data_IF_808631463102
#
_entry.id   IF_808631463102
#
_cell.length_a   1.000
_cell.length_b   1.000
_cell.length_c   1.000
_cell.angle_alpha   90.00
_cell.angle_beta   90.00
_cell.angle_gamma   90.00
#
_symmetry.space_group_name_H-M   'P 1'
#
loop_
_entity.id
_entity.type
_entity.pdbx_description
1 polymer ?
#
# COMPACT_ATOMS: atom_id res chain seq x y z
N UNK A 1 14.45 -9.42 26.90
CA UNK A 1 13.65 -9.07 27.20
C UNK A 1 12.57 -8.12 26.07
N UNK A 2 11.03 -8.47 25.84
CA UNK A 2 10.65 -7.82 24.31
C UNK A 2 8.94 -7.92 25.17
N UNK A 3 8.55 -6.90 24.96
CA UNK A 3 6.93 -6.14 25.58
C UNK A 3 6.07 -6.49 24.04
N UNK A 4 5.05 -7.55 24.11
CA UNK A 4 4.10 -7.73 23.34
C UNK A 4 2.86 -7.45 23.25
N UNK A 5 2.27 -6.05 22.80
CA UNK A 5 1.03 -5.48 23.30
C UNK A 5 -0.37 -5.53 21.61
N UNK A 6 -1.37 -6.45 21.95
CA UNK A 6 -2.34 -6.71 21.12
C UNK A 6 -3.59 -5.39 21.53
N UNK A 7 -3.63 -4.73 20.65
CA UNK A 7 -4.79 -3.57 21.23
C UNK A 7 -4.73 -2.42 22.24
N UNK A 8 -3.82 -2.42 22.76
CA UNK A 8 -3.43 -2.04 24.21
C UNK A 8 -4.55 -0.54 24.92
N UNK A 9 -4.74 0.27 23.41
CA UNK A 9 -5.62 1.27 23.87
C UNK A 9 -7.18 1.15 23.87
N UNK A 10 -7.14 -0.47 23.74
CA UNK A 10 -8.81 -1.02 24.14
C UNK A 10 -9.32 -0.76 25.23
N UNK A 11 -10.33 -0.32 25.36
CA UNK A 11 -11.32 -0.16 26.40
C UNK A 11 -10.59 0.76 27.99
N UNK A 12 -9.51 1.87 27.14
CA UNK A 12 -9.03 2.73 28.20
C UNK A 12 -9.60 4.38 27.94
N UNK A 13 -10.14 4.99 28.69
CA UNK A 13 -10.45 6.15 28.16
C UNK A 13 -9.27 7.34 28.10
N UNK A 14 -9.68 8.50 27.85
CA UNK A 14 -8.74 9.51 27.15
C UNK A 14 -7.06 9.65 28.17
N UNK A 15 -7.51 9.70 28.88
CA UNK A 15 -6.30 9.79 30.34
C UNK A 15 -5.27 8.74 30.07
N UNK A 16 -5.87 7.53 30.42
CA UNK A 16 -5.44 6.37 30.56
C UNK A 16 -4.78 6.06 29.27
N UNK A 17 -4.82 6.37 27.79
CA UNK A 17 -4.50 5.96 26.50
C UNK A 17 -3.20 7.29 26.44
N UNK A 18 -3.55 8.55 27.26
CA UNK A 18 -2.50 9.60 27.42
C UNK A 18 -1.33 8.77 28.08
N UNK A 19 -1.46 8.35 29.43
CA UNK A 19 -0.47 7.90 30.19
C UNK A 19 0.12 6.88 30.04
N UNK A 20 -0.28 6.03 28.81
CA UNK A 20 0.51 4.79 28.38
C UNK A 20 1.13 5.13 27.10
N UNK A 21 0.93 5.99 26.31
CA UNK A 21 1.33 6.82 25.22
C UNK A 21 2.69 7.41 26.04
N UNK A 22 2.95 7.89 26.89
CA UNK A 22 4.52 8.95 27.70
C UNK A 22 5.32 7.80 28.57
N UNK A 23 4.55 6.74 28.87
CA UNK A 23 4.64 5.67 29.31
C UNK A 23 5.81 4.71 28.38
N UNK A 24 5.11 4.55 27.24
CA UNK A 24 5.62 3.52 26.42
C UNK A 24 6.83 4.01 25.31
N UNK A 25 6.38 5.26 25.23
CA UNK A 25 7.73 6.73 24.54
C UNK A 25 8.96 6.65 25.33
N UNK A 26 9.06 6.09 26.46
CA UNK A 26 10.06 6.76 27.19
C UNK A 26 10.82 4.68 27.54
N UNK A 27 9.67 3.55 27.08
CA UNK A 27 10.09 2.77 26.87
C UNK A 27 12.00 1.98 26.39
N UNK A 28 12.46 1.38 27.57
CA UNK A 28 14.18 1.50 27.02
C UNK A 28 14.55 0.00 26.49
N UNK A 29 13.59 -0.75 25.88
CA UNK A 29 13.62 -2.47 25.87
C UNK A 29 12.45 -2.50 24.31
N UNK A 30 12.82 -3.64 23.61
CA UNK A 30 12.02 -3.65 22.17
C UNK A 30 10.14 -4.15 22.72
N UNK A 31 9.65 -3.11 22.37
CA UNK A 31 7.96 -2.87 22.27
C UNK A 31 7.48 -3.27 21.09
N UNK A 32 6.62 -4.14 20.85
CA UNK A 32 5.94 -4.96 19.30
C UNK A 32 4.55 -4.26 19.95
N UNK A 33 3.83 -3.71 19.17
CA UNK A 33 2.28 -4.05 19.26
C UNK A 33 1.34 -3.63 18.07
N UNK A 34 0.37 -4.08 18.41
CA UNK A 34 -1.04 -3.90 17.43
C UNK A 34 -1.53 -2.42 17.49
N UNK A 35 -2.24 -1.74 17.19
CA UNK A 35 -2.60 -0.47 17.26
C UNK A 35 -4.00 -0.03 16.39
N UNK A 36 -5.08 0.12 15.87
CA UNK A 36 -5.21 1.16 15.16
C UNK A 36 -5.61 2.77 15.42
N UNK A 37 -5.02 3.22 16.39
CA UNK A 37 -4.79 4.42 16.30
C UNK A 37 -3.90 5.29 16.10
N UNK A 38 -3.91 6.02 15.28
CA UNK A 38 -2.61 6.61 14.46
C UNK A 38 -2.25 7.92 15.55
N UNK A 39 -2.34 8.60 16.20
CA UNK A 39 -1.43 9.43 17.29
C UNK A 39 -0.93 8.34 18.34
N UNK A 40 -1.55 7.67 18.73
CA UNK A 40 -0.81 6.42 19.34
C UNK A 40 0.29 5.81 18.86
N UNK A 41 0.32 5.57 17.23
CA UNK A 41 1.81 4.64 16.86
C UNK A 41 2.29 6.28 16.21
N UNK A 42 1.93 7.51 16.08
CA UNK A 42 3.34 8.72 15.59
C UNK A 42 4.08 8.94 17.06
N UNK A 43 3.31 8.79 18.36
CA UNK A 43 4.23 9.00 19.48
C UNK A 43 5.01 7.62 20.13
N UNK A 44 4.40 6.69 19.83
CA UNK A 44 5.30 5.66 20.47
C UNK A 44 5.92 4.58 19.15
N UNK A 45 5.61 4.68 18.04
CA UNK A 45 6.23 3.65 17.19
C UNK A 45 7.90 4.81 16.16
N UNK A 46 8.60 3.63 16.32
CA UNK A 46 10.21 4.16 16.13
C UNK A 46 10.19 3.66 14.06
N UNK A 47 9.34 2.40 13.97
CA UNK A 47 9.16 1.50 12.65
C UNK A 47 7.60 1.01 12.81
N UNK A 48 7.50 0.56 11.47
CA UNK A 48 6.11 0.60 11.29
C UNK A 48 6.57 -0.87 10.09
N UNK A 49 5.57 -2.05 10.55
CA UNK A 49 5.44 -2.98 9.82
C UNK A 49 3.99 -3.26 9.39
N UNK A 50 4.03 -3.14 7.90
CA UNK A 50 2.41 -3.45 7.23
C UNK A 50 2.90 -4.14 6.47
N UNK A 51 1.52 -5.71 6.81
CA UNK A 51 0.98 -6.38 5.79
C UNK A 51 0.30 -6.49 4.95
N UNK A 52 1.28 -6.47 3.82
CA UNK A 52 0.74 -6.89 2.41
C UNK A 52 -0.10 -7.87 2.39
N UNK A 53 -1.73 -7.38 2.02
CA UNK A 53 -2.97 -8.31 1.79
C UNK A 53 -2.55 -9.10 0.38
N UNK A 54 -2.83 -8.30 -0.62
CA UNK A 54 -2.34 -8.79 -1.96
C UNK A 54 -1.32 -9.72 -2.27
N UNK A 55 -0.21 -9.01 -2.07
CA UNK A 55 1.03 -10.24 -1.92
C UNK A 55 1.32 -10.91 -0.37
N UNK A 56 0.82 -11.22 0.41
CA UNK A 56 0.71 -11.72 1.44
C UNK A 56 2.63 -11.82 2.04
N UNK A 57 3.07 -9.97 2.30
CA UNK A 57 4.55 -10.28 2.29
C UNK A 57 4.52 -8.44 3.40
N UNK A 58 5.16 -9.30 4.20
CA UNK A 58 5.48 -7.97 5.33
C UNK A 58 6.36 -7.09 4.73
N UNK A 59 6.37 -5.93 5.06
CA UNK A 59 7.03 -4.64 4.46
C UNK A 59 7.19 -3.24 5.61
N UNK A 60 8.74 -3.27 6.22
CA UNK A 60 8.89 -2.56 7.09
C UNK A 60 9.52 -1.17 6.53
N UNK A 61 9.21 -0.02 7.27
CA UNK A 61 9.49 1.30 7.02
C UNK A 61 9.81 1.91 8.38
N UNK A 62 10.57 2.51 8.25
CA UNK A 62 11.98 2.99 9.31
C UNK A 62 10.68 5.06 9.73
N UNK A 63 10.53 5.56 11.33
CA UNK A 63 9.71 6.40 11.12
C UNK A 63 8.52 6.19 12.16
N UNK A 64 7.75 6.82 12.00
CA UNK A 64 6.07 6.97 13.02
C UNK A 64 5.30 6.54 11.68
N UNK A 65 3.79 6.90 12.15
CA UNK A 65 2.64 6.67 11.01
C UNK A 65 2.92 7.02 10.03
N UNK A 66 3.01 8.89 10.48
CA UNK A 66 3.30 9.62 9.31
C UNK A 66 3.78 9.86 8.22
N UNK A 67 5.01 9.35 8.49
CA UNK A 67 6.31 9.07 8.10
C UNK A 67 6.30 7.79 6.94
N UNK A 68 5.50 6.93 7.37
CA UNK A 68 5.42 5.36 6.89
C UNK A 68 4.02 5.79 5.79
N UNK A 69 2.90 6.60 6.08
CA UNK A 69 2.24 6.79 5.26
C UNK A 69 2.65 7.71 4.24
N UNK A 70 3.64 8.75 3.77
CA UNK A 70 4.15 9.34 3.20
C UNK A 70 5.05 8.59 2.19
N UNK A 71 5.95 7.31 3.05
CA UNK A 71 6.56 6.55 2.03
C UNK A 71 5.87 5.69 1.57
N UNK A 72 4.84 5.05 1.91
CA UNK A 72 4.44 4.07 0.76
C UNK A 72 3.49 5.05 -0.01
N UNK A 73 3.14 5.80 -0.10
CA UNK A 73 2.15 6.61 -1.25
C UNK A 73 3.30 6.88 -2.53
N UNK A 74 5.12 7.35 -1.89
CA UNK A 74 6.11 7.74 -2.88
C UNK A 74 6.27 6.43 -3.16
N UNK A 75 6.31 5.26 -2.93
CA UNK A 75 6.80 4.22 -3.26
C UNK A 75 5.58 3.17 -4.50
N UNK A 76 4.42 3.69 -3.73
CA UNK A 76 3.18 3.01 -4.73
C UNK A 76 2.94 4.20 -5.75
N UNK A 77 3.30 5.33 -5.71
CA UNK A 77 3.08 6.14 -7.17
C UNK A 77 4.37 5.66 -8.17
N UNK A 78 5.79 5.35 -7.65
CA UNK A 78 6.92 4.71 -8.20
C UNK A 78 6.47 3.29 -8.82
N UNK A 79 6.11 2.88 -8.29
CA UNK A 79 5.79 1.35 -8.82
C UNK A 79 4.69 1.48 -9.74
N UNK A 80 3.77 2.47 -9.36
CA UNK A 80 2.28 2.53 -10.68
C UNK A 80 3.16 2.83 -12.20
N UNK A 81 4.23 3.93 -11.64
CA UNK A 81 4.78 4.64 -12.94
C UNK A 81 5.66 3.48 -13.93
N UNK A 82 6.68 2.50 -13.38
CA UNK A 82 7.00 1.36 -13.67
C UNK A 82 6.14 0.57 -14.38
N UNK A 83 5.27 0.24 -13.40
CA UNK A 83 4.24 -0.79 -14.00
C UNK A 83 3.20 -0.16 -15.79
N UNK A 84 3.26 0.97 -15.50
CA UNK A 84 2.60 1.37 -16.59
C UNK A 84 3.52 1.31 -17.85
N UNK A 85 4.75 2.29 -17.24
CA UNK A 85 5.79 1.77 -18.55
C UNK A 85 5.64 0.74 -18.76
N UNK A 86 6.23 -0.28 -17.72
CA UNK A 86 6.47 -1.66 -18.65
C UNK A 86 5.54 -2.21 -19.18
N UNK A 87 4.25 -1.62 -19.24
CA UNK A 87 2.80 -2.45 -19.66
C UNK A 87 2.75 -1.56 -21.26
N UNK A 88 2.95 -0.75 -21.24
CA UNK A 88 3.45 0.28 -22.15
C UNK A 88 4.30 -0.35 -23.64
N UNK A 89 5.45 -0.83 -22.76
CA UNK A 89 6.51 -1.58 -23.55
C UNK A 89 5.94 -2.70 -23.91
N UNK A 90 5.17 -3.56 -22.91
CA UNK A 90 4.82 -4.94 -23.20
C UNK A 90 3.72 -4.77 -25.09
N UNK A 91 2.94 -4.00 -24.65
CA UNK A 91 1.93 -3.30 -25.12
C UNK A 91 2.10 -3.51 -26.64
N UNK A 92 3.31 -2.04 -26.75
CA UNK A 92 3.77 -2.19 -28.61
C UNK A 92 5.04 -3.29 -28.94
N UNK A 93 5.68 -3.91 -27.67
CA UNK A 93 5.92 -5.21 -28.52
C UNK A 93 5.45 -6.51 -28.83
N UNK A 94 3.65 -5.79 -28.42
CA UNK A 94 2.82 -7.07 -28.80
C UNK A 94 1.75 -6.74 -30.40
N UNK A 95 1.61 -5.79 -30.26
CA UNK A 95 1.50 -4.80 -31.79
C UNK A 95 2.23 -5.10 -32.62
N UNK A 96 3.53 -4.82 -32.72
CA UNK A 96 4.52 -5.20 -33.15
C UNK A 96 4.72 -6.28 -33.70
N UNK A 97 4.39 -7.62 -32.74
CA UNK A 97 4.33 -9.04 -33.66
C UNK A 97 3.04 -9.38 -34.49
N UNK A 98 1.85 -8.93 -34.09
CA UNK A 98 0.67 -8.59 -34.51
C UNK A 98 0.60 -8.31 -35.99
N UNK A 99 1.29 -7.11 -36.22
CA UNK A 99 1.34 -6.51 -37.43
C UNK A 99 2.23 -7.18 -38.51
N UNK A 100 3.56 -7.55 -38.07
CA UNK A 100 4.78 -8.17 -38.66
C UNK A 100 5.14 -9.51 -38.51
N UNK A 101 4.20 -9.93 -37.67
CA UNK A 101 4.13 -11.79 -37.51
C UNK A 101 4.44 -12.88 -39.09
N UNK A 102 3.53 -11.94 -39.87
CA UNK A 102 2.92 -12.76 -41.36
C UNK A 102 4.40 -11.86 -42.58
N UNK A 103 4.82 -11.09 -42.28
CA UNK A 103 4.86 -9.79 -43.46
C UNK A 103 6.27 -10.46 -44.08
N UNK A 104 7.19 -9.07 -44.28
CA UNK A 104 8.92 -9.86 -44.96
C UNK A 104 9.63 -10.73 -44.49
N UNK A 105 10.12 -11.28 -44.49
CA UNK A 105 10.77 -12.66 -43.89
C UNK A 105 11.94 -11.55 -43.17
N UNK A 106 12.55 -10.26 -43.26
CA UNK A 106 13.19 -9.68 -42.26
C UNK A 106 12.43 -9.40 -41.28
N UNK A 107 11.07 -8.65 -41.40
CA UNK A 107 10.24 -8.52 -40.27
C UNK A 107 10.05 -9.44 -39.52
N UNK A 108 9.70 -10.92 -40.16
CA UNK A 108 9.09 -11.92 -39.21
C UNK A 108 10.73 -12.45 -38.17
N UNK A 109 11.73 -12.26 -38.51
CA UNK A 109 12.83 -12.39 -37.78
C UNK A 109 12.97 -11.30 -36.95
N UNK A 110 12.47 -10.09 -36.60
CA UNK A 110 12.21 -9.31 -35.73
C UNK A 110 11.29 -9.27 -34.94
N UNK A 111 10.24 -9.98 -35.46
CA UNK A 111 8.96 -10.29 -34.34
C UNK A 111 9.80 -11.02 -33.96
N UNK A 112 10.04 -12.88 -34.20
CA UNK A 112 10.71 -13.44 -33.50
C UNK A 112 11.86 -12.90 -32.49
N UNK A 113 12.66 -12.51 -32.52
CA UNK A 113 13.55 -11.72 -31.64
C UNK A 113 12.78 -11.10 -30.51
N UNK A 114 11.93 -10.08 -30.91
CA UNK A 114 11.38 -9.19 -30.10
C UNK A 114 9.93 -10.45 -29.02
N UNK A 115 9.67 -11.21 -29.39
CA UNK A 115 8.87 -12.76 -28.79
C UNK A 115 9.61 -12.75 -27.73
N UNK A 116 11.07 -13.37 -28.14
CA UNK A 116 12.04 -13.74 -27.25
C UNK A 116 12.33 -12.99 -26.21
N UNK A 117 12.62 -11.69 -26.58
CA UNK A 117 12.70 -10.90 -25.69
C UNK A 117 11.95 -10.82 -24.55
N UNK A 118 10.48 -10.44 -24.82
CA UNK A 118 9.08 -10.50 -24.20
C UNK A 118 9.11 -11.75 -23.31
N UNK A 119 9.40 -13.02 -24.00
CA UNK A 119 9.46 -13.58 -23.00
C UNK A 119 10.03 -14.05 -21.67
N UNK A 120 11.39 -13.44 -22.13
CA UNK A 120 12.91 -12.82 -20.76
C UNK A 120 11.99 -12.09 -19.98
N UNK A 121 11.46 -11.11 -20.64
CA UNK A 121 11.01 -10.27 -19.82
C UNK A 121 9.92 -10.52 -18.56
N UNK A 122 8.59 -11.46 -19.13
CA UNK A 122 7.88 -11.93 -18.45
C UNK A 122 8.24 -13.21 -17.03
N UNK A 123 9.63 -14.03 -18.17
CA UNK A 123 10.44 -14.96 -16.91
C UNK A 123 10.78 -14.32 -15.82
N UNK A 124 11.49 -12.96 -16.00
CA UNK A 124 12.17 -11.81 -14.89
C UNK A 124 11.20 -11.74 -13.67
N UNK A 125 9.79 -11.72 -14.32
CA UNK A 125 8.88 -10.83 -13.42
C UNK A 125 8.69 -9.59 -13.84
N UNK A 126 7.31 -9.12 -13.67
CA UNK A 126 6.93 -7.49 -14.43
C UNK A 126 6.80 -7.35 -12.56
N UNK A 127 6.81 -5.94 -13.25
CA UNK A 127 6.57 -4.97 -11.40
C UNK A 127 5.15 -5.20 -11.07
N UNK A 128 4.87 -5.55 -10.32
CA UNK A 128 3.40 -5.89 -9.79
C UNK A 128 2.63 -4.54 -9.27
N UNK A 129 1.59 -4.43 -9.87
CA UNK A 129 0.81 -3.45 -9.41
C UNK A 129 0.68 -2.78 -8.34
N UNK A 130 0.91 -1.50 -6.93
CA UNK A 130 0.67 -1.73 -5.70
C UNK A 130 -0.80 -1.54 -5.40
N UNK A 131 -1.08 -2.23 -4.24
CA UNK A 131 -1.92 -2.98 -3.25
C UNK A 131 -2.87 -1.73 -3.51
N UNK A 132 -3.99 -1.87 -3.31
CA UNK A 132 -5.13 -0.57 -3.54
C UNK A 132 -5.89 -0.87 -2.06
N UNK A 133 -5.89 0.21 -1.65
CA UNK A 133 -7.17 0.18 -0.33
C UNK A 133 -8.36 -0.15 -0.64
N UNK A 134 -9.45 -0.39 0.13
CA UNK A 134 -10.96 -0.50 -0.33
C UNK A 134 -11.23 0.55 -0.25
N UNK A 135 -11.64 1.16 -1.32
CA UNK A 135 -12.59 2.32 -1.41
C UNK A 135 -14.17 1.97 -1.34
N UNK A 136 -14.77 3.13 0.05
CA UNK A 136 -16.13 2.77 0.33
C UNK A 136 -16.53 3.89 0.28
N UNK A 137 -17.76 3.74 -0.93
CA UNK A 137 -18.94 4.84 -1.47
C UNK A 137 -19.62 4.97 -0.05
N UNK A 138 -19.44 6.00 0.65
CA UNK A 138 -20.92 6.39 1.63
C UNK A 138 -21.82 7.19 1.16
N UNK A 139 -23.01 7.03 0.63
CA UNK A 139 -24.12 7.87 0.01
C UNK A 139 -25.17 7.67 1.20
N UNK A 140 -24.95 8.99 1.74
CA UNK A 140 -26.11 9.35 2.90
C UNK A 140 -27.38 9.58 2.33
N UNK A 141 -28.66 9.38 2.57
CA UNK A 141 -29.90 9.96 1.97
C UNK A 141 -29.90 11.55 2.79
N UNK A 142 -30.40 12.11 2.39
CA UNK A 142 -30.65 13.64 2.46
C UNK A 142 -31.82 13.26 3.48
N UNK A 143 -31.10 14.11 4.49
CA UNK A 143 -32.08 14.55 6.04
C UNK A 143 -33.31 14.66 5.95
N UNK A 144 -33.47 15.31 4.90
CA UNK A 144 -35.25 15.98 4.75
C UNK A 144 -35.28 17.31 5.40
N UNK A 145 -36.29 17.69 5.43
CA UNK A 145 -36.82 18.90 6.79
C UNK A 145 -37.35 18.34 8.38
N UNK A 146 -35.56 18.59 9.07
CA UNK A 146 -35.96 18.02 10.33
C UNK A 146 -36.80 19.11 10.81
N UNK A 147 -37.29 18.36 11.80
CA UNK A 147 -38.87 19.02 12.79
C UNK A 147 -37.58 20.22 14.08
N UNK A 148 -38.26 20.71 14.20
CA UNK A 148 -37.31 22.08 15.00
C UNK A 148 -37.42 21.31 16.41
N UNK A 149 -36.20 21.17 16.83
CA UNK A 149 -36.13 20.59 18.21
C UNK A 149 -36.69 21.32 19.41
N UNK A 150 -37.50 20.38 19.61
CA UNK A 150 -38.46 20.94 21.12
C UNK A 150 -37.37 20.94 22.33
N UNK A 151 -36.94 22.00 22.61
CA UNK A 151 -36.20 21.90 24.11
C UNK A 151 -36.77 22.34 25.23
N UNK A 152 -37.37 20.32 25.82
CA UNK A 152 -38.11 20.68 27.36
C UNK A 152 -37.77 21.14 27.93
#
# INVERSE_FOLDING_TARGET
DFLLLDEPTNHLDMEAVMWLEDYLSNWTKILFFVCHSQDFMNQVCTHIVRLDMTYKKLRYYTGNYDMYVKLRHDQDMIQTRQYEAEQRDIAEIKDFIARFGHGTVKMVRQAQSREKLLQKKLEAGLTPLPEQDPKWDWTFPDAGTLPVPVCA
#
